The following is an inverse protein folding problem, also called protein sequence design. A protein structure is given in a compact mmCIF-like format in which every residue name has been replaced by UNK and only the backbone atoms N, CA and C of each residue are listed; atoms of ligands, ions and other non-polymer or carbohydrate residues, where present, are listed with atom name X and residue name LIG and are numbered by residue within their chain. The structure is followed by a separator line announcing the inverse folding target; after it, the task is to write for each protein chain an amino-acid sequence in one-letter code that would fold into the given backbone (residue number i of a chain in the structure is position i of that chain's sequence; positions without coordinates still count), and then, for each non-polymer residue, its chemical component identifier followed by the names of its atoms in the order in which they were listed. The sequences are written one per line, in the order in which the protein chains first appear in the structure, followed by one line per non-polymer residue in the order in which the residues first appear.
data_IF_398701223568
#
_entry.id   IF_398701223568
#
_cell.length_a   1.000
_cell.length_b   1.000
_cell.length_c   1.000
_cell.angle_alpha   90.00
_cell.angle_beta   90.00
_cell.angle_gamma   90.00
#
_symmetry.space_group_name_H-M   'P 1'
#
loop_
_entity.id
_entity.type
_entity.pdbx_description
1 polymer ?
#
# COMPACT_ATOMS: atom_id res chain seq x y z
N UNK A 1 -12.89 -18.63 0.95
CA UNK A 1 -14.04 -17.61 1.39
C UNK A 1 -14.60 -17.52 0.35
N UNK A 2 -16.36 -17.19 0.14
CA UNK A 2 -16.93 -17.13 -0.81
C UNK A 2 -17.01 -15.33 -1.31
N UNK A 3 -17.68 -15.37 -2.41
CA UNK A 3 -17.48 -14.12 -2.47
C UNK A 3 -18.81 -13.06 -1.83
N UNK A 4 -19.65 -13.59 -1.37
CA UNK A 4 -20.73 -12.80 -0.60
C UNK A 4 -20.04 -12.96 1.08
N UNK A 5 -18.98 -13.50 1.79
CA UNK A 5 -18.14 -13.45 2.75
C UNK A 5 -17.31 -12.14 2.13
N UNK A 6 -16.80 -11.94 1.44
CA UNK A 6 -15.78 -10.64 0.81
C UNK A 6 -16.87 -9.58 0.78
N UNK A 7 -17.91 -9.67 -0.05
CA UNK A 7 -18.50 -8.51 -0.17
C UNK A 7 -19.06 -7.89 1.48
N UNK A 8 -19.62 -8.77 2.35
CA UNK A 8 -20.27 -8.22 3.36
C UNK A 8 -18.55 -7.78 4.63
N UNK A 9 -17.36 -8.50 4.39
CA UNK A 9 -16.33 -7.66 4.99
C UNK A 9 -15.87 -6.64 4.60
N UNK A 10 -15.57 -6.44 2.84
CA UNK A 10 -15.49 -5.11 2.48
C UNK A 10 -16.62 -3.95 2.70
N UNK A 11 -17.96 -4.50 2.93
CA UNK A 11 -18.88 -3.25 3.11
C UNK A 11 -18.78 -2.79 4.45
N UNK A 12 -18.52 -3.46 5.50
CA UNK A 12 -18.24 -3.54 6.65
C UNK A 12 -17.05 -2.58 7.57
N UNK A 13 -15.92 -2.75 6.60
CA UNK A 13 -14.96 -2.29 6.99
C UNK A 13 -15.17 -0.34 5.99
N UNK A 14 -15.81 -0.69 5.41
CA UNK A 14 -16.10 0.78 4.92
C UNK A 14 -17.02 1.63 5.92
N UNK A 15 -18.01 1.16 6.21
CA UNK A 15 -19.22 1.62 7.14
C UNK A 15 -18.61 1.77 8.80
N UNK A 16 -17.66 1.11 8.95
CA UNK A 16 -17.24 1.10 10.45
C UNK A 16 -16.10 2.05 10.57
N UNK A 17 -15.60 2.28 9.43
CA UNK A 17 -14.21 3.28 9.39
C UNK A 17 -14.67 4.91 9.21
N UNK A 18 -15.64 4.98 7.98
CA UNK A 18 -15.89 6.48 7.64
C UNK A 18 -16.67 6.94 8.09
N UNK A 19 -16.86 7.87 8.90
CA UNK A 19 -17.62 8.54 9.64
C UNK A 19 -18.67 9.70 8.70
N UNK A 20 -18.46 9.60 7.16
CA UNK A 20 -18.77 10.21 6.56
C UNK A 20 -20.02 9.87 5.92
N UNK A 21 -20.51 8.26 6.22
CA UNK A 21 -21.36 7.53 5.57
C UNK A 21 -22.73 7.85 6.44
N UNK A 22 -23.73 8.67 5.75
CA UNK A 22 -24.86 8.55 6.38
C UNK A 22 -25.91 7.57 5.83
N UNK A 23 -26.02 6.93 4.30
CA UNK A 23 -26.40 5.63 4.18
C UNK A 23 -25.91 4.45 3.65
N UNK A 24 -26.02 3.46 3.74
CA UNK A 24 -25.12 1.99 3.70
C UNK A 24 -25.14 2.06 1.87
N UNK A 25 -25.86 2.29 1.34
CA UNK A 25 -25.74 2.43 0.11
C UNK A 25 -24.86 3.23 -0.40
N UNK A 26 -24.27 4.28 0.17
CA UNK A 26 -23.04 4.76 -0.57
C UNK A 26 -21.66 3.77 -0.35
N UNK A 27 -21.45 3.28 0.55
CA UNK A 27 -20.66 1.96 0.35
C UNK A 27 -20.48 1.41 -1.14
N UNK A 28 -21.56 1.20 -2.00
CA UNK A 28 -21.40 0.84 -2.97
C UNK A 28 -20.92 1.61 -4.02
N UNK A 29 -20.48 3.09 -3.92
CA UNK A 29 -20.19 3.83 -4.29
C UNK A 29 -18.28 4.16 -4.55
N UNK A 30 -18.13 3.62 -3.03
CA UNK A 30 -16.40 3.85 -2.92
C UNK A 30 -15.87 3.19 -4.02
N UNK A 31 -14.57 3.88 -4.22
CA UNK A 31 -13.56 3.03 -5.06
C UNK A 31 -12.95 1.92 -4.88
N UNK A 32 -12.75 2.07 -3.29
CA UNK A 32 -12.39 1.10 -2.55
C UNK A 32 -12.76 -0.10 -2.49
N UNK A 33 -14.07 -0.24 -2.25
CA UNK A 33 -15.38 -1.09 -2.06
C UNK A 33 -15.36 -1.84 -3.69
N UNK A 34 -15.29 -1.14 -4.79
CA UNK A 34 -15.20 -1.40 -5.88
C UNK A 34 -13.86 -2.40 -6.62
N UNK A 35 -12.85 -1.44 -5.61
CA UNK A 35 -11.54 -2.02 -6.26
C UNK A 35 -10.90 -3.91 -5.41
N UNK A 36 -11.34 -3.88 -4.24
CA UNK A 36 -11.17 -4.63 -3.48
C UNK A 36 -12.36 -6.13 -4.25
N UNK A 37 -13.65 -5.67 -3.90
CA UNK A 37 -13.90 -7.13 -5.29
C UNK A 37 -13.56 -7.61 -6.12
N UNK A 38 -12.81 -6.58 -6.99
CA UNK A 38 -12.22 -7.02 -8.36
C UNK A 38 -10.86 -7.87 -8.10
N UNK A 39 -10.13 -7.20 -6.95
CA UNK A 39 -8.88 -7.62 -6.58
C UNK A 39 -8.84 -9.03 -5.94
N UNK A 40 -9.82 -9.38 -5.42
CA UNK A 40 -9.98 -10.70 -4.96
C UNK A 40 -10.22 -11.56 -5.92
N UNK A 41 -11.15 -11.18 -6.71
CA UNK A 41 -11.29 -12.01 -8.20
C UNK A 41 -10.05 -12.26 -8.92
N UNK A 42 -9.50 -11.19 -8.87
CA UNK A 42 -8.20 -11.32 -10.01
C UNK A 42 -6.82 -12.12 -9.29
N UNK A 43 -7.26 -11.76 -7.67
CA UNK A 43 -5.65 -12.46 -6.88
C UNK A 43 -6.28 -14.59 -6.71
N UNK A 44 -7.62 -14.91 -6.77
CA UNK A 44 -7.64 -16.00 -6.89
C UNK A 44 -7.21 -16.67 -8.72
N UNK A 45 -7.64 -15.63 -10.08
CA UNK A 45 -6.94 -16.31 -10.99
C UNK A 45 -5.49 -16.25 -11.19
N UNK A 46 -4.98 -15.20 -10.43
CA UNK A 46 -3.43 -15.25 -10.94
C UNK A 46 -2.80 -16.54 -10.01
N UNK A 47 -3.26 -16.98 -8.92
CA UNK A 47 -2.94 -18.14 -8.25
C UNK A 47 -3.32 -19.40 -8.75
N UNK A 48 -4.30 -19.38 -9.73
CA UNK A 48 -4.24 -20.57 -10.96
C UNK A 48 -3.58 -20.13 -11.94
N UNK A 49 -2.72 -19.19 -11.71
CA UNK A 49 -1.64 -19.24 -13.03
C UNK A 49 -2.31 -18.60 -14.60
N UNK A 50 -3.60 -17.57 -14.18
CA UNK A 50 -4.57 -17.13 -15.52
C UNK A 50 -3.66 -15.58 -15.39
N UNK A 51 -2.91 -15.49 -15.40
CA UNK A 51 -1.96 -13.94 -15.46
C UNK A 51 -2.58 -13.30 -16.03
N UNK A 52 -2.47 -13.37 -17.45
CA UNK A 52 -3.38 -12.62 -18.03
C UNK A 52 -4.73 -12.15 -17.98
N UNK A 53 -5.28 -13.23 -17.57
CA UNK A 53 -7.03 -12.67 -17.18
C UNK A 53 -6.80 -11.97 -16.13
N UNK A 54 -6.10 -12.33 -15.08
CA UNK A 54 -5.58 -11.57 -13.24
C UNK A 54 -5.31 -9.94 -13.91
N UNK A 55 -4.51 -9.65 -14.52
CA UNK A 55 -4.07 -8.34 -15.10
C UNK A 55 -5.07 -7.71 -15.70
N UNK A 56 -6.14 -8.23 -16.81
CA UNK A 56 -6.84 -7.92 -17.05
C UNK A 56 -7.77 -7.21 -16.33
N UNK A 57 -8.73 -7.79 -15.43
CA UNK A 57 -9.54 -7.12 -14.17
C UNK A 57 -8.64 -6.09 -13.53
N UNK A 58 -7.61 -6.29 -12.59
CA UNK A 58 -6.86 -5.40 -12.55
C UNK A 58 -6.50 -4.06 -12.76
N UNK A 59 -6.49 -4.25 -14.04
CA UNK A 59 -5.82 -2.96 -14.69
C UNK A 59 -7.37 -1.99 -15.41
N UNK A 60 -8.30 -3.13 -15.40
CA UNK A 60 -10.20 -2.33 -15.79
C UNK A 60 -10.38 -1.67 -14.17
N UNK A 61 -10.11 -2.43 -13.50
CA UNK A 61 -10.36 -1.53 -12.02
C UNK A 61 -9.45 -0.52 -11.55
N UNK A 62 -8.43 -0.72 -11.82
CA UNK A 62 -7.79 1.01 -11.72
C UNK A 62 -7.98 2.16 -12.60
N UNK A 63 -8.19 1.37 -13.77
CA UNK A 63 -8.81 3.25 -15.08
C UNK A 63 -10.07 2.98 -14.08
N UNK A 64 -10.86 2.77 -13.65
CA UNK A 64 -12.35 3.00 -12.93
C UNK A 64 -12.61 3.53 -11.83
N UNK A 65 -11.11 3.46 -11.00
CA UNK A 65 -11.49 3.32 -9.41
C UNK A 65 -10.12 4.29 -9.38
N UNK A 66 -8.77 4.59 -9.86
CA UNK A 66 -8.23 5.58 -9.90
C UNK A 66 -6.83 4.94 -8.81
N UNK A 67 -7.09 3.29 -8.31
CA UNK A 67 -6.65 2.41 -7.69
C UNK A 67 -6.16 1.45 -8.35
N UNK A 68 -4.60 0.87 -8.34
CA UNK A 68 -4.05 0.18 -8.62
C UNK A 68 -3.59 -0.75 -7.22
N UNK A 69 -3.85 -2.12 -7.84
CA UNK A 69 -3.18 -3.16 -6.97
C UNK A 69 -3.04 -4.28 -8.13
N UNK A 70 -1.98 -4.94 -8.14
CA UNK A 70 -1.48 -5.72 -8.40
C UNK A 70 -2.28 -7.60 -7.33
N UNK A 71 -2.62 -7.95 -8.75
CA UNK A 71 -3.06 -9.19 -8.25
C UNK A 71 -2.35 -10.22 -7.66
N UNK A 72 -1.00 -10.45 -7.86
CA UNK A 72 -0.03 -10.97 -6.97
C UNK A 72 0.19 -10.29 -5.39
N UNK A 73 -0.12 -9.22 -5.58
CA UNK A 73 -0.42 -8.61 -4.12
C UNK A 73 -0.65 -9.68 -3.02
N UNK A 74 -0.64 -9.85 -1.99
CA UNK A 74 -1.37 -10.16 -0.43
C UNK A 74 -1.60 -9.90 0.53
N UNK A 75 -2.71 -9.46 0.53
CA UNK A 75 -4.35 -8.86 1.45
C UNK A 75 -5.05 -9.64 1.99
N UNK A 76 -4.85 -9.13 3.62
CA UNK A 76 -5.21 -9.62 4.78
C UNK A 76 -6.68 -8.91 4.83
N UNK A 77 -7.46 -8.91 6.15
CA UNK A 77 -9.30 -8.63 6.25
C UNK A 77 -8.52 -7.50 6.69
N UNK A 78 -9.76 -6.74 6.80
CA UNK A 78 -9.68 -5.29 6.84
C UNK A 78 -9.09 -4.05 6.32
N UNK A 79 -8.57 -4.61 4.98
CA UNK A 79 -8.08 -3.41 4.23
C UNK A 79 -8.71 -2.01 4.16
N UNK A 80 -8.73 -1.30 4.66
CA UNK A 80 -9.20 0.03 4.58
C UNK A 80 -8.73 1.28 3.33
N UNK A 81 -9.08 1.32 2.23
CA UNK A 81 -8.29 2.55 1.29
C UNK A 81 -9.50 3.64 1.09
N UNK A 82 -8.91 4.84 2.27
CA UNK A 82 -9.71 6.31 2.47
C UNK A 82 -9.36 7.07 1.24
N UNK A 83 -10.35 7.61 0.22
CA UNK A 83 -10.15 8.27 -0.43
C UNK A 83 -9.44 7.53 -1.96
N UNK A 84 -8.72 6.90 -2.15
CA UNK A 84 -7.99 5.79 -2.57
C UNK A 84 -7.35 6.42 -3.72
N UNK A 85 -7.44 7.82 -4.66
CA UNK A 85 -6.71 8.12 -5.92
C UNK A 85 -4.98 7.91 -5.78
N UNK A 86 -5.00 7.52 -6.76
CA UNK A 86 -3.40 7.37 -6.91
C UNK A 86 -2.83 6.25 -5.96
N UNK A 87 -3.74 5.32 -5.80
CA UNK A 87 -2.96 4.09 -4.66
C UNK A 87 -2.13 3.32 -4.99
N UNK A 88 -1.16 2.87 -4.96
CA UNK A 88 -0.43 1.35 -6.09
C UNK A 88 -0.20 0.23 -5.06
N UNK A 89 -0.34 -0.14 -5.16
CA UNK A 89 0.21 -2.07 -4.56
C UNK A 89 0.59 -2.95 -5.44
N UNK A 90 2.48 -3.19 -5.33
CA UNK A 90 3.05 -3.60 -5.99
C UNK A 90 3.09 -5.34 -5.81
N UNK A 91 3.16 -5.63 -6.87
CA UNK A 91 3.09 -6.86 -6.96
C UNK A 91 3.50 -8.21 -5.61
N UNK A 92 4.69 -8.01 -5.22
CA UNK A 92 4.74 -8.85 -3.86
C UNK A 92 4.86 -8.10 -3.02
N UNK A 93 3.85 -7.30 -2.72
CA UNK A 93 3.62 -6.37 -1.33
C UNK A 93 2.69 -7.19 -0.81
N UNK A 94 2.68 -7.44 0.82
CA UNK A 94 1.96 -8.13 1.82
C UNK A 94 1.13 -7.21 2.57
N UNK A 95 0.15 -7.14 3.03
CA UNK A 95 -0.43 -6.31 3.59
C UNK A 95 -0.97 -7.30 4.60
N UNK A 96 -0.72 -7.06 5.98
CA UNK A 96 -1.36 -7.41 7.19
C UNK A 96 -3.35 -7.60 7.46
N UNK A 97 -3.76 -7.63 8.45
CA UNK A 97 -4.73 -6.95 8.78
C UNK A 97 -5.08 -5.69 9.66
N UNK A 98 -6.39 -5.01 9.23
CA UNK A 98 -7.05 -3.75 9.49
C UNK A 98 -5.82 -2.39 9.09
N UNK A 99 -4.68 -2.90 8.23
CA UNK A 99 -4.43 -1.55 7.34
C UNK A 99 -4.95 -0.70 6.70
N UNK A 100 -4.42 0.71 6.65
CA UNK A 100 -5.29 1.66 6.34
C UNK A 100 -4.52 2.64 5.26
N UNK A 101 -4.81 2.64 4.40
CA UNK A 101 -4.12 2.92 3.09
C UNK A 101 -4.73 4.92 2.58
N UNK A 102 -4.17 5.85 2.65
CA UNK A 102 -4.86 7.21 1.87
C UNK A 102 -4.65 7.18 0.57
N UNK A 103 -5.41 8.47 0.20
CA UNK A 103 -4.90 8.56 -1.35
C UNK A 103 -3.17 8.58 -1.55
N UNK A 104 -2.73 8.12 -2.91
CA UNK A 104 -1.20 8.27 -3.58
C UNK A 104 -0.46 7.43 -2.68
N UNK A 105 -0.93 6.69 -1.94
CA UNK A 105 -0.26 6.46 -1.24
C UNK A 105 0.72 4.49 -2.48
N UNK A 106 2.52 4.71 -2.12
CA UNK A 106 2.71 3.80 -3.19
C UNK A 106 3.40 2.40 -2.37
N UNK A 107 3.20 1.47 -2.63
CA UNK A 107 4.14 -0.08 -1.87
C UNK A 107 4.91 -0.38 -3.43
N UNK A 108 6.09 0.24 -3.65
CA UNK A 108 7.00 -0.23 -4.22
C UNK A 108 7.88 -0.84 -4.47
N UNK A 109 8.68 -0.93 -5.03
CA UNK A 109 9.65 -2.02 -5.53
C UNK A 109 10.70 -1.33 -6.09
N UNK A 110 12.05 -1.44 -5.73
CA UNK A 110 13.04 -0.53 -5.85
C UNK A 110 13.52 -1.13 -7.63
N UNK A 111 12.96 -2.37 -8.09
CA UNK A 111 13.34 -2.42 -9.93
C UNK A 111 14.02 -3.45 -10.17
N UNK A 112 15.39 -3.54 -8.89
CA UNK A 112 16.27 -4.75 -9.54
C UNK A 112 16.18 -5.63 -9.55
N UNK A 113 15.12 -6.22 -8.38
CA UNK A 113 15.00 -7.56 -7.66
C UNK A 113 13.99 -8.65 -8.68
N UNK A 114 14.65 -10.05 -8.35
CA UNK A 114 13.50 -10.45 -9.20
C UNK A 114 12.97 -11.43 -7.55
N UNK A 115 11.82 -11.73 -7.46
CA UNK A 115 11.16 -12.08 -6.26
C UNK A 115 10.61 -11.08 -5.46
N UNK A 116 10.69 -11.42 -4.01
CA UNK A 116 10.24 -10.09 -2.98
C UNK A 116 10.93 -9.01 -3.08
N UNK A 117 10.20 -7.79 -3.47
CA UNK A 117 10.86 -6.96 -3.58
C UNK A 117 9.74 -5.57 -3.10
N UNK A 118 8.76 -5.89 -2.75
CA UNK A 118 7.85 -5.01 -2.39
C UNK A 118 7.62 -4.70 -0.93
N UNK A 119 7.49 -3.81 0.34
CA UNK A 119 6.97 -4.16 1.25
C UNK A 119 6.24 -4.91 1.83
N UNK A 120 6.32 -5.40 3.06
CA UNK A 120 5.07 -6.17 3.98
C UNK A 120 4.70 -5.18 4.79
N UNK A 121 2.97 -4.76 5.01
CA UNK A 121 2.90 -4.16 6.12
C UNK A 121 2.05 -4.73 7.10
N UNK A 122 2.75 -4.68 8.59
CA UNK A 122 1.98 -6.18 9.49
C UNK A 122 0.47 -5.27 10.02
N UNK A 123 -0.20 -6.08 10.99
CA UNK A 123 -1.04 -5.68 11.31
C UNK A 123 -1.70 -3.94 11.90
N UNK A 124 -2.53 -3.41 11.55
CA UNK A 124 -3.20 -2.13 12.20
C UNK A 124 -1.58 -0.79 11.70
N UNK A 125 -1.68 -0.98 10.54
CA UNK A 125 -0.32 -0.51 9.92
C UNK A 125 -1.11 1.13 9.63
N UNK A 126 -0.82 2.11 9.79
CA UNK A 126 -1.68 3.32 9.30
C UNK A 126 -0.40 4.20 7.87
N UNK A 127 -0.53 4.04 6.80
CA UNK A 127 -0.21 4.86 5.96
C UNK A 127 -0.66 6.06 5.67
N UNK A 128 -0.80 7.02 5.61
CA UNK A 128 -1.23 8.37 5.40
C UNK A 128 -0.24 9.13 3.95
N UNK A 129 -1.56 9.91 3.48
CA UNK A 129 -1.63 10.38 2.29
C UNK A 129 -0.47 11.13 1.81
N UNK A 130 0.12 10.24 -0.21
CA UNK A 130 0.76 10.79 -0.57
C UNK A 130 2.21 9.98 0.01
N UNK A 131 2.66 9.22 1.18
CA UNK A 131 3.93 8.12 1.81
C UNK A 131 3.92 7.20 0.42
N UNK A 132 5.57 7.18 0.39
CA UNK A 132 5.81 6.10 -0.93
C UNK A 132 6.77 5.02 0.39
N UNK A 133 6.74 3.71 0.48
CA UNK A 133 6.92 2.85 1.19
C UNK A 133 7.86 2.00 -0.22
N UNK A 134 8.97 2.32 -0.49
CA UNK A 134 10.05 1.42 -1.53
C UNK A 134 10.99 0.65 -1.17
N UNK A 135 11.09 -0.81 -1.42
CA UNK A 135 11.90 -1.82 -0.80
C UNK A 135 11.48 -3.00 -0.40
N UNK A 136 11.93 -4.01 -0.41
CA UNK A 136 11.17 -5.29 0.17
C UNK A 136 11.58 -5.56 1.74
N UNK A 137 10.82 -4.64 2.41
CA UNK A 137 11.42 -4.86 3.93
C UNK A 137 10.10 -4.22 4.90
N UNK A 138 9.84 -4.34 5.96
CA UNK A 138 8.62 -4.17 6.98
C UNK A 138 8.36 -3.24 7.69
N UNK A 139 7.08 -2.83 7.52
CA UNK A 139 6.67 -1.64 8.51
C UNK A 139 5.86 -2.46 9.89
N UNK A 140 6.32 -2.44 10.80
CA UNK A 140 5.89 -2.97 11.81
C UNK A 140 4.32 -2.90 12.47
N UNK A 141 3.87 -3.78 13.32
CA UNK A 141 2.48 -3.60 13.31
C UNK A 141 2.45 -2.29 14.26
N UNK A 142 1.14 -1.73 14.00
CA UNK A 142 0.84 -0.73 14.90
C UNK A 142 1.38 0.61 14.54
N UNK A 143 2.31 0.31 13.54
CA UNK A 143 3.37 2.17 13.02
C UNK A 143 2.24 2.62 12.11
N UNK A 144 2.82 4.19 12.23
CA UNK A 144 2.25 5.03 11.79
C UNK A 144 2.92 5.61 10.48
N UNK A 145 2.96 5.76 9.25
CA UNK A 145 3.48 6.49 8.29
C UNK A 145 3.21 7.94 7.90
N UNK A 146 3.39 8.58 8.03
CA UNK A 146 2.95 10.26 8.22
C UNK A 146 2.95 10.70 6.62
N UNK A 147 1.81 12.00 6.42
CA UNK A 147 1.83 11.79 5.41
C UNK A 147 3.02 12.65 4.22
N UNK A 148 2.82 12.34 3.02
CA UNK A 148 4.21 12.35 1.91
C UNK A 148 5.59 11.91 2.47
N UNK A 149 5.57 11.06 3.41
CA UNK A 149 7.08 10.71 3.81
C UNK A 149 7.23 9.58 2.73
N UNK A 150 8.70 9.30 2.63
CA UNK A 150 9.55 8.28 1.81
C UNK A 150 10.31 7.18 2.70
N UNK A 151 9.55 6.25 2.90
CA UNK A 151 10.56 5.06 3.66
C UNK A 151 11.31 4.10 2.76
N UNK A 152 12.51 4.19 3.00
CA UNK A 152 13.25 3.16 2.56
C UNK A 152 13.77 2.30 3.47
N UNK A 153 13.73 1.71 4.69
CA UNK A 153 14.44 1.07 5.50
C UNK A 153 13.23 0.57 6.53
N UNK A 154 13.37 -1.01 7.00
CA UNK A 154 12.94 -1.19 8.14
C UNK A 154 12.12 -0.16 9.01
N UNK A 155 11.02 -0.62 9.83
CA UNK A 155 10.38 0.25 10.57
C UNK A 155 9.55 -0.77 11.58
N UNK A 156 10.03 -0.25 12.77
CA UNK A 156 9.75 -1.26 14.28
C UNK A 156 8.61 -1.27 14.26
N UNK A 157 7.42 -1.96 15.17
CA UNK A 157 6.45 -2.00 15.41
C UNK A 157 6.68 -0.91 16.51
N UNK A 158 4.71 -0.25 16.65
CA UNK A 158 4.69 0.97 17.48
C UNK A 158 5.54 2.34 17.02
N UNK A 159 6.10 2.75 16.12
CA UNK A 159 6.34 3.74 15.29
C UNK A 159 5.55 4.95 14.40
N UNK A 160 6.07 5.77 14.73
CA UNK A 160 6.02 6.74 13.87
C UNK A 160 7.04 7.18 13.61
N UNK A 161 6.79 7.60 11.49
CA UNK A 161 7.72 8.00 10.46
C UNK A 161 7.36 9.48 10.30
N UNK A 162 8.28 9.99 10.12
CA UNK A 162 7.91 11.55 9.23
C UNK A 162 8.88 11.88 8.61
N UNK A 163 8.64 12.81 7.21
CA UNK A 163 9.49 13.55 6.53
C UNK A 163 10.50 12.53 5.22
N UNK A 164 11.55 13.30 4.16
CA UNK A 164 12.10 12.51 3.42
C UNK A 164 13.54 12.69 3.49
N UNK A 165 14.33 11.68 3.58
CA UNK A 165 14.05 10.35 3.65
C UNK A 165 12.73 10.24 5.11
N UNK A 166 12.39 9.38 5.11
CA UNK A 166 11.36 9.24 6.34
C UNK A 166 12.77 9.01 7.74
N UNK A 167 11.65 9.70 8.96
CA UNK A 167 12.77 9.23 10.17
C UNK A 167 11.51 9.09 11.21
N UNK A 168 11.78 8.16 12.22
CA UNK A 168 11.06 7.61 13.25
C UNK A 168 11.51 8.67 14.49
N UNK A 169 9.91 9.34 14.77
CA UNK A 169 9.52 10.44 15.62
C UNK A 169 9.22 10.23 16.85
N UNK A 170 8.67 9.15 16.96
CA UNK A 170 8.41 8.47 17.99
C UNK A 170 8.44 6.63 17.95
N UNK A 171 8.66 6.17 19.19
CA UNK A 171 8.24 4.51 19.26
C UNK A 171 7.31 4.86 20.63
N UNK A 172 6.93 3.55 20.80
CA UNK A 172 5.37 3.56 21.70
C UNK A 172 5.03 4.58 22.09
N UNK A 173 4.53 5.29 21.42
CA UNK A 173 3.81 6.75 21.63
C UNK A 173 4.74 7.40 22.33
N UNK A 174 6.13 7.61 22.85
CA UNK A 174 6.65 8.37 23.19
C UNK A 174 7.78 9.19 21.82
N UNK A 175 7.97 10.27 22.43
CA UNK A 175 8.81 11.12 21.54
C UNK A 175 10.09 10.56 21.35
N UNK A 176 10.85 10.26 20.41
CA UNK A 176 12.45 10.21 20.42
C UNK A 176 13.56 11.02 19.33
N UNK A 177 14.65 11.21 19.88
CA UNK A 177 15.05 12.19 18.99
C UNK A 177 15.16 11.71 17.20
N UNK A 178 15.12 12.50 16.21
CA UNK A 178 15.08 12.34 15.23
C UNK A 178 16.37 11.34 14.61
N UNK A 179 16.38 9.81 14.59
CA UNK A 179 16.80 9.12 13.83
C UNK A 179 16.88 8.87 12.11
N UNK A 180 17.59 9.57 11.47
CA UNK A 180 17.92 9.54 10.09
C UNK A 180 17.89 7.86 9.26
N UNK A 181 17.29 7.57 8.65
CA UNK A 181 17.46 6.28 7.54
C UNK A 181 18.94 6.47 7.09
N UNK A 182 19.20 5.95 6.58
CA UNK A 182 20.71 5.69 5.66
C UNK A 182 20.51 6.33 4.43
N UNK A 183 21.12 6.98 3.55
CA UNK A 183 20.37 7.25 2.38
C UNK A 183 21.29 6.78 1.63
N UNK A 184 22.36 5.83 1.72
CA UNK A 184 23.49 4.88 1.21
C UNK A 184 22.90 4.36 0.20
N UNK A 185 20.81 3.96 0.65
CA UNK A 185 20.21 3.44 -0.40
C UNK A 185 19.52 3.46 -1.82
N UNK A 186 19.85 5.15 -1.57
CA UNK A 186 19.08 5.74 -2.70
C UNK A 186 19.93 6.25 -3.63
N UNK A 187 20.49 5.58 -3.71
CA UNK A 187 21.80 6.01 -5.46
C UNK A 187 20.21 4.98 -6.38
N UNK A 188 19.47 5.94 -6.66
CA UNK A 188 18.67 6.12 -7.92
C UNK A 188 19.70 6.74 -8.35
N UNK A 189 21.29 5.80 -9.50
CA UNK A 189 22.24 6.51 -10.27
C UNK A 189 21.79 7.09 -11.39
N UNK A 190 21.71 8.49 -10.97
CA UNK A 190 21.24 9.72 -12.08
C UNK A 190 21.71 8.96 -13.52
N UNK A 191 21.15 9.19 -14.61
CA UNK A 191 22.14 8.81 -15.73
C UNK A 191 22.84 9.37 -15.98
N UNK A 192 24.43 8.97 -16.19
CA UNK A 192 25.30 9.34 -16.57
C UNK A 192 25.43 9.98 -17.49
N UNK A 193 25.21 11.63 -17.48
CA UNK A 193 25.64 12.35 -18.62
C UNK A 193 27.03 12.28 -19.16
N UNK A 194 26.59 10.85 -20.25
CA UNK A 194 27.78 11.31 -21.10
C UNK A 194 28.56 12.76 -21.84
N UNK A 195 29.03 13.25 -21.67
CA UNK A 195 29.56 14.30 -21.69
C UNK A 195 30.23 13.95 -23.29
N UNK A 196 29.79 14.18 -24.59
CA UNK A 196 30.54 14.23 -25.53
C UNK A 196 31.09 15.80 -26.01
N UNK A 197 31.95 15.83 -25.72
CA UNK A 197 32.89 16.78 -25.92
C UNK A 197 34.10 16.00 -26.72
N UNK A 198 34.17 16.47 -27.97
CA UNK A 198 35.29 16.81 -29.02
C UNK A 198 34.97 16.34 -30.05
#
# INVERSE_FOLDING_TARGET
MSFFAYFKEEFQVIQERDPAIHSPMEVLLYPSFRVMLKYRRAHKLYLKGHYFLARWISQRAARKTGIEIHPGATIGKGLFIDHGSGVIIGETAIIGDNVTLYQGVTLGGNGKETGKRHPTLEDNVMVSAGAKIIGSFTIGENSKIGAGSVVIEEVPPNCTVVGVPGHIVKQNDVRIPRKSMDLSLIHISEPTRHSLIS
#
